data_IF_169556621277
#
_entry.id   IF_169556621277
#
_cell.length_a   1.000
_cell.length_b   1.000
_cell.length_c   1.000
_cell.angle_alpha   90.00
_cell.angle_beta   90.00
_cell.angle_gamma   90.00
#
_symmetry.space_group_name_H-M   'P 1'
#
loop_
_entity.id
_entity.type
_entity.pdbx_description
1 polymer ?
#
# COMPACT_ATOMS: atom_id res chain seq x y z
N UNK A 1 4.89 60.79 -13.00
CA UNK A 1 5.38 60.07 -14.82
C UNK A 1 6.32 58.80 -13.85
N UNK A 2 5.69 57.36 -13.70
CA UNK A 2 6.38 56.24 -12.77
C UNK A 2 6.29 55.18 -14.57
N UNK A 3 7.58 55.30 -15.24
CA UNK A 3 7.90 54.08 -15.84
C UNK A 3 7.83 53.00 -15.40
N UNK A 4 7.02 52.12 -15.75
CA UNK A 4 7.27 50.67 -15.22
C UNK A 4 8.52 49.80 -15.79
N UNK A 5 9.34 49.22 -14.99
CA UNK A 5 10.74 48.60 -15.66
C UNK A 5 11.03 47.94 -14.45
N UNK A 6 10.12 46.60 -14.32
CA UNK A 6 11.24 45.41 -13.62
C UNK A 6 9.98 44.40 -14.17
N UNK A 7 10.25 43.44 -15.44
CA UNK A 7 10.23 42.34 -15.69
C UNK A 7 11.20 41.68 -15.26
N UNK A 8 11.06 40.44 -14.26
CA UNK A 8 11.75 39.77 -13.78
C UNK A 8 11.32 38.86 -12.88
N UNK A 9 11.12 37.55 -13.36
CA UNK A 9 10.68 36.28 -12.33
C UNK A 9 9.97 36.56 -11.16
N UNK A 10 8.41 35.95 -11.52
CA UNK A 10 8.03 34.99 -10.80
C UNK A 10 6.81 34.23 -11.41
N UNK A 11 7.67 33.56 -11.91
CA UNK A 11 7.19 31.76 -12.63
C UNK A 11 7.23 30.73 -12.34
N UNK A 12 8.37 30.62 -11.34
CA UNK A 12 8.03 29.40 -10.90
C UNK A 12 7.78 28.70 -9.35
N UNK A 13 7.84 29.57 -8.90
CA UNK A 13 7.33 29.66 -7.47
C UNK A 13 5.73 29.05 -6.80
N UNK A 14 5.10 29.58 -7.56
CA UNK A 14 3.45 29.18 -7.69
C UNK A 14 3.43 27.90 -7.98
N UNK A 15 4.02 27.48 -8.74
CA UNK A 15 4.08 25.77 -9.99
C UNK A 15 4.11 25.39 -9.02
N UNK A 16 5.79 25.28 -8.26
CA UNK A 16 6.18 24.10 -7.38
C UNK A 16 4.95 24.15 -5.88
N UNK A 17 4.28 25.28 -5.50
CA UNK A 17 3.88 25.44 -4.15
C UNK A 17 2.25 24.86 -4.46
N UNK A 18 1.51 24.52 -5.45
CA UNK A 18 0.70 23.65 -6.47
C UNK A 18 0.81 22.31 -6.16
N UNK A 19 2.04 21.60 -6.87
CA UNK A 19 2.08 20.84 -7.16
C UNK A 19 2.62 19.66 -5.79
N UNK A 20 3.60 20.67 -4.75
CA UNK A 20 3.74 20.34 -3.90
C UNK A 20 2.06 19.91 -2.52
N UNK A 21 1.72 21.01 -3.03
CA UNK A 21 0.08 21.08 -2.13
C UNK A 21 -1.18 20.06 -2.49
N UNK A 22 -1.16 19.47 -4.00
CA UNK A 22 -1.88 18.32 -4.32
C UNK A 22 -1.19 16.96 -4.09
N UNK A 23 0.21 17.16 -3.73
CA UNK A 23 0.83 15.75 -3.39
C UNK A 23 0.57 15.57 -1.82
N UNK A 24 0.21 16.28 -0.60
CA UNK A 24 -0.67 16.42 0.58
C UNK A 24 -1.99 16.35 0.10
N UNK A 25 -2.67 16.73 -0.21
CA UNK A 25 -4.20 16.77 -0.12
C UNK A 25 -4.73 15.79 -0.76
N UNK A 26 -4.16 14.09 -1.16
CA UNK A 26 -4.16 12.90 -1.56
C UNK A 26 -4.55 12.33 0.17
N UNK A 27 -4.76 12.63 1.01
CA UNK A 27 -4.63 12.11 2.10
C UNK A 27 -5.96 11.90 2.80
N UNK A 28 -6.79 12.09 2.03
CA UNK A 28 -8.42 11.47 2.53
C UNK A 28 -8.14 9.87 2.23
N UNK A 29 -8.72 9.62 3.73
CA UNK A 29 -8.16 7.98 3.71
C UNK A 29 -9.54 7.31 2.45
N UNK A 30 -9.02 6.62 1.71
CA UNK A 30 -10.28 6.73 0.52
C UNK A 30 -11.29 5.14 1.81
N UNK A 31 -12.68 5.14 1.28
CA UNK A 31 -13.49 4.29 1.69
C UNK A 31 -12.90 3.13 1.96
N UNK A 32 -12.56 2.30 0.53
CA UNK A 32 -12.14 1.02 0.47
C UNK A 32 -10.66 1.26 0.22
N UNK A 33 -9.65 0.79 1.12
CA UNK A 33 -8.36 1.05 0.93
C UNK A 33 -7.96 -0.44 2.00
N UNK A 34 -6.59 -0.67 0.89
CA UNK A 34 -5.76 -1.73 1.78
C UNK A 34 -4.11 -1.91 1.28
N UNK A 35 -3.21 -2.15 2.23
CA UNK A 35 -1.96 -2.04 2.14
C UNK A 35 -1.58 -3.95 2.67
N UNK A 36 -0.49 -4.13 1.44
CA UNK A 36 0.15 -5.20 1.87
C UNK A 36 1.67 -5.11 2.09
N UNK A 37 2.23 -5.79 3.25
CA UNK A 37 3.62 -5.72 3.47
C UNK A 37 4.40 -6.91 3.93
N UNK A 38 5.43 -7.06 3.19
CA UNK A 38 6.10 -7.95 3.25
C UNK A 38 6.80 -8.15 4.34
N UNK A 39 7.33 -8.92 5.72
CA UNK A 39 8.08 -8.80 6.83
C UNK A 39 8.43 -10.10 6.39
N UNK A 40 9.89 -9.69 6.47
CA UNK A 40 10.85 -11.17 6.55
C UNK A 40 11.95 -10.83 7.86
N UNK A 41 12.18 -11.92 8.81
CA UNK A 41 13.10 -11.64 9.79
C UNK A 41 13.22 -13.28 10.30
N UNK A 42 14.36 -13.64 11.34
CA UNK A 42 14.91 -14.20 11.78
C UNK A 42 14.47 -14.96 12.86
N UNK A 43 13.70 -16.24 13.48
CA UNK A 43 13.34 -16.95 14.19
C UNK A 43 14.28 -17.48 15.18
N UNK A 44 14.66 -17.99 16.45
CA UNK A 44 15.19 -18.63 17.42
C UNK A 44 15.84 -20.17 16.48
N UNK A 45 17.13 -19.91 16.12
CA UNK A 45 17.39 -20.98 15.37
C UNK A 45 18.50 -21.17 14.20
N UNK A 46 17.77 -19.80 13.58
CA UNK A 46 18.47 -19.11 12.25
C UNK A 46 17.37 -19.53 11.30
N UNK A 47 16.35 -19.82 11.41
CA UNK A 47 14.84 -20.24 10.58
C UNK A 47 14.52 -18.65 10.03
N UNK A 48 15.06 -18.94 8.73
CA UNK A 48 14.09 -17.34 8.03
C UNK A 48 12.53 -17.85 7.94
N UNK A 49 11.77 -16.41 7.75
CA UNK A 49 10.38 -16.40 8.24
C UNK A 49 9.65 -15.40 7.47
N UNK A 50 9.12 -15.79 6.47
CA UNK A 50 8.23 -14.64 5.83
C UNK A 50 7.03 -14.85 5.60
N UNK A 51 6.48 -13.77 6.12
CA UNK A 51 4.78 -13.34 6.20
C UNK A 51 4.57 -11.75 5.69
N UNK A 52 3.06 -11.79 5.36
CA UNK A 52 2.57 -10.94 4.79
C UNK A 52 1.23 -10.00 5.56
N UNK A 53 1.81 -8.90 6.12
CA UNK A 53 0.96 -7.96 7.01
C UNK A 53 -0.11 -7.25 5.83
N UNK A 54 -1.49 -7.88 5.35
CA UNK A 54 -2.83 -7.43 5.13
C UNK A 54 -3.90 -6.74 5.98
N UNK A 55 -3.57 -5.41 6.00
CA UNK A 55 -4.62 -3.94 6.72
C UNK A 55 -5.11 -3.56 6.09
N UNK A 56 -6.54 -3.51 6.57
CA UNK A 56 -7.20 -2.29 5.51
C UNK A 56 -6.85 -0.77 6.23
N UNK A 57 -7.01 -0.35 5.42
CA UNK A 57 -6.31 1.51 5.45
C UNK A 57 -7.53 2.32 5.49
N UNK A 58 -8.89 2.01 4.40
CA UNK A 58 -9.43 2.67 4.41
C UNK A 58 -10.31 2.93 5.77
N UNK A 59 -11.77 3.39 5.40
CA UNK A 59 -12.73 3.75 6.49
C UNK A 59 -13.69 2.89 6.52
N UNK A 60 -13.95 2.12 5.85
CA UNK A 60 -15.06 0.93 5.64
C UNK A 60 -14.63 -0.52 5.39
N UNK A 61 -14.82 -1.52 5.98
CA UNK A 61 -15.06 -2.76 6.47
C UNK A 61 -14.68 -3.87 4.34
N UNK A 62 -13.45 -4.15 4.69
CA UNK A 62 -13.10 -5.40 3.48
C UNK A 62 -14.00 -6.30 3.68
N UNK A 63 -14.29 -6.83 2.78
CA UNK A 63 -14.85 -8.31 3.27
C UNK A 63 -13.89 -9.34 1.78
N UNK A 64 -14.55 -10.76 1.78
CA UNK A 64 -13.82 -12.02 1.24
C UNK A 64 -12.42 -11.43 0.42
N UNK A 65 -11.65 -11.12 1.29
CA UNK A 65 -10.31 -11.07 1.04
C UNK A 65 -9.89 -12.27 0.66
N UNK A 66 -9.11 -12.45 -0.67
CA UNK A 66 -8.24 -13.20 -1.22
C UNK A 66 -6.75 -12.93 -1.25
N UNK A 67 -5.92 -13.54 -0.31
CA UNK A 67 -4.48 -13.67 -0.99
C UNK A 67 -4.65 -14.64 -2.10
N UNK A 68 -3.77 -14.69 -3.57
CA UNK A 68 -3.51 -15.68 -4.03
C UNK A 68 -2.00 -15.68 -4.11
N UNK A 69 -1.53 -16.80 -3.94
CA UNK A 69 -0.11 -16.97 -4.26
C UNK A 69 0.20 -17.70 -5.81
N UNK A 70 -0.35 -17.37 -6.49
CA UNK A 70 -0.70 -18.57 -7.96
C UNK A 70 -1.06 -19.65 -8.03
N UNK A 71 -0.59 -20.59 -6.63
CA UNK A 71 -0.68 -21.74 -6.48
C UNK A 71 -1.57 -22.08 -5.78
N UNK A 72 -1.38 -21.22 -4.47
CA UNK A 72 -2.70 -21.88 -3.22
C UNK A 72 -2.94 -20.29 -3.48
N UNK A 73 -4.52 -20.22 -2.35
CA UNK A 73 -4.78 -18.95 -1.90
C UNK A 73 -5.62 -19.06 -0.51
N UNK A 74 -5.53 -17.60 0.66
CA UNK A 74 -6.00 -17.70 1.28
C UNK A 74 -7.06 -16.70 1.85
N UNK A 75 -8.18 -17.51 2.38
CA UNK A 75 -9.04 -16.40 2.39
C UNK A 75 -9.45 -15.86 3.82
N UNK A 76 -9.78 -14.45 4.01
CA UNK A 76 -9.74 -14.28 5.15
C UNK A 76 -11.12 -13.27 5.03
N UNK A 77 -12.29 -13.60 5.81
CA UNK A 77 -13.69 -13.28 5.81
C UNK A 77 -14.18 -11.93 5.69
N UNK A 78 -13.39 -10.75 6.74
CA UNK A 78 -13.43 -9.49 6.75
C UNK A 78 -12.37 -9.14 7.69
N UNK A 79 -11.77 -7.68 7.19
CA UNK A 79 -10.89 -6.92 7.74
C UNK A 79 -11.82 -5.34 8.65
N UNK A 80 -12.23 -5.11 9.32
CA UNK A 80 -12.45 -3.63 9.69
C UNK A 80 -11.41 -2.57 9.68
N UNK A 81 -11.65 -1.38 9.49
CA UNK A 81 -11.00 -0.43 9.42
C UNK A 81 -9.66 -0.36 10.70
N UNK A 82 -8.56 -0.44 9.97
CA UNK A 82 -7.72 -0.22 11.02
C UNK A 82 -6.73 -1.43 11.04
N UNK A 83 -7.74 -2.73 11.31
CA UNK A 83 -6.93 -4.20 11.19
C UNK A 83 -6.44 -4.90 10.25
N UNK A 84 -5.51 -5.95 10.54
CA UNK A 84 -4.87 -6.38 9.94
C UNK A 84 -4.62 -7.87 10.25
N UNK A 85 -4.28 -8.52 9.16
CA UNK A 85 -3.99 -9.96 9.43
C UNK A 85 -2.48 -10.52 9.43
N UNK A 86 -1.84 -11.32 9.28
CA UNK A 86 -0.57 -11.78 8.87
C UNK A 86 -0.92 -13.05 8.83
N UNK A 87 -0.25 -13.55 7.13
CA UNK A 87 -0.48 -14.81 6.62
C UNK A 87 0.98 -15.22 6.39
N UNK A 88 1.24 -16.12 6.27
CA UNK A 88 2.14 -16.89 5.94
C UNK A 88 2.11 -17.54 4.07
N UNK A 89 2.67 -17.08 3.15
CA UNK A 89 2.93 -17.70 1.94
C UNK A 89 3.35 -18.74 2.11
N UNK A 90 3.14 -19.71 0.84
CA UNK A 90 4.07 -20.77 0.47
C UNK A 90 5.69 -20.47 0.18
N UNK A 91 6.43 -21.47 0.90
CA UNK A 91 8.58 -20.81 0.75
C UNK A 91 8.39 -20.75 -1.03
N UNK A 92 7.78 -21.27 -2.17
CA UNK A 92 7.82 -21.34 -3.15
C UNK A 92 7.54 -19.90 -3.92
N UNK A 93 6.54 -18.84 -3.25
CA UNK A 93 5.71 -17.80 -4.06
C UNK A 93 6.58 -16.67 -3.76
N UNK A 94 6.79 -16.52 -5.00
CA UNK A 94 7.28 -14.83 -5.33
C UNK A 94 6.45 -13.72 -5.46
N UNK A 95 4.96 -13.75 -5.52
CA UNK A 95 4.55 -12.51 -5.22
C UNK A 95 3.21 -13.10 -4.97
N UNK A 96 2.70 -12.30 -4.14
CA UNK A 96 1.41 -12.27 -4.07
C UNK A 96 0.23 -11.13 -4.70
N UNK A 97 -0.83 -11.78 -4.72
CA UNK A 97 -2.26 -10.90 -5.51
C UNK A 97 -3.41 -10.69 -4.49
N UNK A 98 -3.39 -9.55 -3.45
CA UNK A 98 -4.57 -9.64 -2.67
C UNK A 98 -6.24 -9.03 -3.40
N UNK A 99 -7.06 -9.37 -3.12
CA UNK A 99 -8.53 -9.12 -3.86
C UNK A 99 -9.73 -9.09 -2.41
N UNK A 100 -10.08 -8.16 -2.70
CA UNK A 100 -11.58 -8.18 -1.96
C UNK A 100 -12.70 -7.86 -2.74
N UNK A 101 -14.00 -7.80 -2.44
CA UNK A 101 -15.01 -7.47 -2.81
C UNK A 101 -15.65 -6.49 -3.26
N UNK A 102 -14.62 -5.59 -3.14
CA UNK A 102 -14.64 -3.97 -2.68
C UNK A 102 -14.08 -3.67 -4.09
N UNK A 103 -13.68 -4.60 -5.25
CA UNK A 103 -12.38 -4.33 -6.05
C UNK A 103 -11.47 -4.00 -5.92
N UNK A 104 -10.70 -3.78 -4.72
CA UNK A 104 -9.52 -3.50 -4.07
C UNK A 104 -8.86 -4.63 -4.72
N UNK A 105 -7.58 -4.29 -5.36
CA UNK A 105 -6.15 -5.34 -5.60
C UNK A 105 -5.00 -4.79 -5.68
N UNK A 106 -4.35 -5.26 -4.79
CA UNK A 106 -2.94 -5.13 -4.23
C UNK A 106 -2.25 -6.26 -5.07
N UNK A 107 -1.15 -5.87 -5.81
CA UNK A 107 -0.09 -7.08 -6.15
C UNK A 107 1.53 -6.63 -5.18
N UNK A 108 2.14 -7.50 -4.55
CA UNK A 108 3.49 -7.77 -4.06
C UNK A 108 4.02 -8.79 -4.96
N UNK A 109 5.28 -8.21 -4.70
CA UNK A 109 6.68 -9.17 -4.99
C UNK A 109 6.95 -9.87 -3.29
N UNK A 110 6.94 -11.46 -3.07
CA UNK A 110 7.34 -11.49 -1.77
C UNK A 110 9.25 -11.72 -2.32
N UNK A 111 9.98 -10.65 -1.71
CA UNK A 111 11.48 -10.90 -1.60
C UNK A 111 11.93 -11.74 -1.08
N UNK A 112 12.33 -13.28 -1.55
CA UNK A 112 12.86 -14.45 -0.68
C UNK A 112 14.20 -13.77 -0.40
N UNK A 113 14.48 -13.94 1.24
CA UNK A 113 15.71 -13.51 1.77
C UNK A 113 16.63 -14.72 1.04
N UNK A 114 17.19 -14.00 -0.03
CA UNK A 114 18.40 -14.82 -0.76
C UNK A 114 19.79 -15.02 -0.08
#
# INVERSE_FOLDING_TARGET
MVKAMVFAAIGGGVAVAVVLTLFFFNLGATQYQMSVEVQTGTSMGNMGYTDLKIKNTGTSELTNIKADYGQTSEKIASLEPGQWVDVAPPASATMVTVTCDQNVTVIKAISSMG
#
